data_IF_765330995386
#
_entry.id   IF_765330995386
#
_cell.length_a   1.000
_cell.length_b   1.000
_cell.length_c   1.000
_cell.angle_alpha   90.00
_cell.angle_beta   90.00
_cell.angle_gamma   90.00
#
_symmetry.space_group_name_H-M   'P 1'
#
loop_
_entity.id
_entity.type
_entity.pdbx_description
1 polymer ?
#
# COMPACT_ATOMS: atom_id res chain seq x y z
N UNK A 1 17.31 8.39 15.54
CA UNK A 1 15.91 9.04 14.52
C UNK A 1 15.84 7.32 14.31
N UNK A 2 14.36 7.28 14.44
CA UNK A 2 13.54 5.86 13.48
C UNK A 2 13.81 5.68 12.37
N UNK A 3 13.72 4.71 12.09
CA UNK A 3 13.17 4.00 10.68
C UNK A 3 12.03 5.34 10.28
N UNK A 4 11.24 5.72 9.02
CA UNK A 4 10.31 5.88 9.07
C UNK A 4 9.06 5.06 8.70
N UNK A 5 7.85 5.42 9.44
CA UNK A 5 6.81 4.25 9.33
C UNK A 5 6.51 3.98 7.77
N UNK A 6 6.28 4.77 6.98
CA UNK A 6 5.96 3.95 5.41
C UNK A 6 7.08 3.13 5.15
N UNK A 7 8.55 3.62 5.32
CA UNK A 7 9.71 2.38 5.37
C UNK A 7 9.60 1.29 5.83
N UNK A 8 9.07 1.13 7.01
CA UNK A 8 9.40 0.10 8.04
C UNK A 8 7.87 -1.13 7.38
N UNK A 9 6.78 -0.41 7.05
CA UNK A 9 6.14 -1.23 6.06
C UNK A 9 6.05 -1.58 4.89
N UNK A 10 6.86 -0.83 3.95
CA UNK A 10 7.45 -1.52 2.70
C UNK A 10 8.40 -2.54 3.32
N UNK A 11 8.93 -2.44 4.27
CA UNK A 11 9.70 -3.61 4.60
C UNK A 11 9.20 -4.79 4.95
N UNK A 12 8.08 -4.79 5.86
CA UNK A 12 7.43 -6.01 6.24
C UNK A 12 6.17 -6.40 4.86
N UNK A 13 5.98 -5.45 3.95
CA UNK A 13 5.29 -6.05 2.62
C UNK A 13 5.99 -6.66 1.86
N UNK A 14 7.24 -6.63 1.74
CA UNK A 14 8.27 -7.46 0.69
C UNK A 14 8.94 -8.43 1.11
N UNK A 15 8.41 -8.36 2.30
CA UNK A 15 8.91 -9.94 3.27
C UNK A 15 7.52 -10.81 3.54
N UNK A 16 6.10 -10.31 2.86
CA UNK A 16 4.82 -10.77 2.86
C UNK A 16 4.35 -11.04 4.41
N UNK A 17 4.59 -10.20 4.80
CA UNK A 17 4.28 -9.87 6.17
C UNK A 17 3.01 -9.16 6.43
N UNK A 18 1.77 -8.99 6.14
CA UNK A 18 1.49 -8.19 5.31
C UNK A 18 0.01 -7.31 6.71
N UNK A 19 0.17 -8.62 7.78
CA UNK A 19 -0.22 -7.69 8.92
C UNK A 19 0.10 -6.74 9.61
N UNK A 20 1.74 -7.18 9.09
CA UNK A 20 2.57 -5.78 10.36
C UNK A 20 2.79 -4.97 9.60
N UNK A 21 2.95 -5.05 8.11
CA UNK A 21 2.87 -3.93 7.22
C UNK A 21 1.95 -3.42 7.26
N UNK A 22 0.51 -3.65 7.50
CA UNK A 22 -0.43 -2.63 6.93
C UNK A 22 -0.74 -1.68 8.33
N UNK A 23 -0.08 -2.78 9.86
CA UNK A 23 -0.51 -2.17 11.26
C UNK A 23 0.57 -0.64 10.53
N UNK A 24 1.69 -1.03 10.21
CA UNK A 24 2.86 0.42 10.64
C UNK A 24 2.47 1.54 9.07
N UNK A 25 1.75 0.84 8.29
CA UNK A 25 1.20 2.16 7.09
C UNK A 25 -0.45 2.95 7.75
N UNK A 26 -0.86 1.88 8.59
CA UNK A 26 -1.74 3.07 9.83
C UNK A 26 -1.17 3.66 10.19
N UNK A 27 -0.33 3.80 11.31
CA UNK A 27 0.50 4.84 11.80
C UNK A 27 0.92 5.68 11.10
N UNK A 28 1.90 5.19 9.68
CA UNK A 28 2.16 6.40 8.76
C UNK A 28 0.95 7.50 8.32
N UNK A 29 0.14 6.81 8.06
CA UNK A 29 -1.41 8.01 7.90
C UNK A 29 -1.90 8.73 9.09
N UNK A 30 -1.72 7.96 10.23
CA UNK A 30 -2.06 9.06 11.42
C UNK A 30 -1.34 9.61 11.40
N UNK A 31 -0.15 9.64 10.72
CA UNK A 31 0.95 10.57 11.05
C UNK A 31 0.71 12.14 9.98
N UNK A 32 0.77 11.51 8.69
CA UNK A 32 0.81 12.35 7.26
C UNK A 32 -0.59 11.58 6.36
N UNK A 33 -1.49 12.58 7.26
CA UNK A 33 -3.05 11.61 6.33
C UNK A 33 -2.75 12.17 4.86
N UNK A 34 -1.82 13.21 4.77
CA UNK A 34 -2.20 13.51 2.87
C UNK A 34 -0.94 12.69 2.22
N UNK A 35 -0.03 11.97 2.62
CA UNK A 35 0.98 11.13 2.11
C UNK A 35 0.34 10.00 1.26
N UNK A 36 0.10 10.01 -0.17
CA UNK A 36 -0.62 9.00 -0.94
C UNK A 36 0.08 7.64 -0.99
N UNK A 37 1.32 7.11 -0.71
CA UNK A 37 1.84 5.96 -0.87
C UNK A 37 1.49 5.18 0.25
N UNK A 38 1.21 5.62 1.37
CA UNK A 38 1.07 5.08 2.55
C UNK A 38 -0.66 3.98 2.07
N UNK A 39 -1.74 4.95 1.80
CA UNK A 39 -2.98 4.12 1.32
C UNK A 39 -2.59 3.40 0.43
N UNK A 40 -1.51 3.73 -0.44
CA UNK A 40 -1.34 2.68 -1.36
C UNK A 40 -0.99 1.10 -1.15
N UNK A 41 0.07 1.52 -0.22
CA UNK A 41 0.86 -0.15 0.56
C UNK A 41 -0.37 -0.78 1.27
N UNK A 42 -1.10 0.11 2.35
CA UNK A 42 -2.59 -0.60 2.91
C UNK A 42 -3.27 -1.28 2.56
N UNK A 43 -3.79 -0.46 0.60
CA UNK A 43 -4.80 -1.25 -0.04
C UNK A 43 -4.32 -2.65 -0.56
N UNK A 44 -2.58 -2.42 -0.62
CA UNK A 44 -1.86 -3.35 -0.95
C UNK A 44 -2.13 -4.73 -0.31
N UNK A 45 -1.63 -4.36 0.75
CA UNK A 45 -1.60 -5.31 1.99
C UNK A 45 -3.25 -5.95 2.27
N UNK A 46 -3.92 -5.12 1.84
CA UNK A 46 -5.03 -5.97 2.38
C UNK A 46 -5.66 -6.84 1.05
N UNK A 47 -5.51 -6.44 0.06
CA UNK A 47 -5.69 -7.06 -1.27
C UNK A 47 -4.83 -8.41 -1.53
N UNK A 48 -3.56 -8.67 -0.60
CA UNK A 48 -2.68 -9.98 -0.75
C UNK A 48 -3.05 -10.19 0.38
N UNK A 49 -4.27 -10.41 1.62
CA UNK A 49 -4.84 -10.90 2.79
C UNK A 49 -6.11 -11.06 2.24
N UNK A 50 -6.65 -11.02 1.09
CA UNK A 50 -7.99 -11.24 0.55
C UNK A 50 -8.65 -10.32 0.53
N UNK A 51 -8.70 -9.50 1.99
CA UNK A 51 -9.87 -8.38 2.50
C UNK A 51 -9.79 -7.30 1.24
N UNK A 52 -11.11 -7.44 0.63
CA UNK A 52 -11.21 -7.03 -1.07
C UNK A 52 -11.69 -5.49 -0.42
N UNK A 53 -13.00 -6.14 0.67
CA UNK A 53 -13.77 -5.00 0.24
C UNK A 53 -12.91 -3.53 1.76
N UNK A 54 -12.30 -4.09 2.43
CA UNK A 54 -11.27 -3.27 3.31
C UNK A 54 -10.19 -2.77 2.15
N UNK A 55 -10.05 -3.42 1.18
CA UNK A 55 -8.87 -2.43 0.02
C UNK A 55 -9.33 -1.63 -0.67
N UNK A 56 -10.53 -1.91 -1.07
CA UNK A 56 -11.34 -0.99 -1.94
C UNK A 56 -11.79 0.47 -1.25
N UNK A 57 -12.31 0.32 0.28
CA UNK A 57 -12.61 1.37 1.01
C UNK A 57 -11.11 2.45 1.10
N UNK A 58 -9.72 1.74 1.27
CA UNK A 58 -8.82 2.53 1.51
C UNK A 58 -8.32 3.21 -0.03
N UNK A 59 -8.29 2.37 -1.01
CA UNK A 59 -8.67 3.42 -2.58
C UNK A 59 -9.44 4.42 -2.30
N UNK A 60 -10.69 4.36 -2.05
CA UNK A 60 -11.40 5.26 -2.36
C UNK A 60 -11.02 6.78 -1.46
N UNK A 61 -10.16 6.26 -0.49
CA UNK A 61 -9.43 7.25 0.79
C UNK A 61 -9.17 7.83 -0.23
N UNK A 62 -7.76 7.01 -0.88
CA UNK A 62 -7.11 7.31 -2.27
C UNK A 62 -7.28 8.62 -2.95
N UNK A 63 -7.87 7.98 -3.26
CA UNK A 63 -8.99 8.62 -4.46
C UNK A 63 -9.17 10.54 -4.02
N UNK A 64 -9.19 10.59 -2.99
CA UNK A 64 -9.94 12.03 -2.18
C UNK A 64 -8.14 12.43 -2.70
N UNK A 65 -7.65 12.09 -2.17
CA UNK A 65 -6.09 12.53 -2.11
C UNK A 65 -5.24 12.75 -2.92
N UNK A 66 -5.47 12.33 -4.14
CA UNK A 66 -4.89 12.20 -6.01
C UNK A 66 -5.75 11.35 -6.57
N UNK A 67 -5.78 11.43 -7.81
CA UNK A 67 -6.53 11.22 -9.12
C UNK A 67 -5.19 9.96 -9.73
N UNK A 68 -4.45 9.51 -8.74
CA UNK A 68 -3.34 8.92 -9.49
C UNK A 68 -3.45 7.55 -8.27
N UNK A 69 -4.31 6.57 -8.66
CA UNK A 69 -4.27 5.61 -7.73
C UNK A 69 -2.76 4.58 -8.02
N UNK A 70 -2.60 4.48 -9.33
CA UNK A 70 -1.20 3.27 -9.47
C UNK A 70 0.09 5.05 -9.54
N UNK A 71 0.98 4.22 -8.56
CA UNK A 71 2.16 5.24 -8.38
C UNK A 71 2.89 5.39 -9.44
N UNK A 72 3.28 6.18 -9.98
CA UNK A 72 4.65 6.35 -11.56
C UNK A 72 5.96 6.03 -10.93
N UNK A 73 6.50 5.98 -9.57
CA UNK A 73 7.43 5.74 -9.24
C UNK A 73 7.77 4.81 -7.99
N UNK A 74 8.58 3.71 -8.10
CA UNK A 74 8.66 2.95 -7.21
C UNK A 74 9.51 2.74 -6.61
N UNK A 75 9.92 2.13 -5.32
CA UNK A 75 11.26 2.18 -4.39
C UNK A 75 11.98 1.37 -4.66
N UNK A 76 11.51 0.33 -5.12
CA UNK A 76 11.65 -1.18 -5.73
C UNK A 76 12.97 -1.32 -7.04
N UNK A 77 14.00 -2.15 -6.60
CA UNK A 77 14.31 -2.78 -8.21
C UNK A 77 14.18 -3.72 -8.50
N UNK A 78 13.43 -4.40 -7.60
CA UNK A 78 13.57 -5.90 -7.59
C UNK A 78 12.40 -6.00 -8.53
N UNK A 79 12.02 -6.41 -9.52
CA UNK A 79 10.80 -6.47 -10.07
C UNK A 79 9.65 -7.48 -9.50
N UNK A 80 10.19 -8.84 -8.83
CA UNK A 80 9.34 -9.40 -8.14
C UNK A 80 8.52 -8.36 -7.21
N UNK A 81 9.06 -7.48 -5.82
CA UNK A 81 8.87 -6.39 -5.26
C UNK A 81 7.48 -5.55 -5.84
N UNK A 82 8.57 -5.08 -6.84
CA UNK A 82 7.59 -4.34 -8.02
C UNK A 82 5.81 -4.74 -8.14
N UNK A 83 6.49 -5.96 -8.65
CA UNK A 83 5.15 -6.60 -9.19
C UNK A 83 3.71 -7.31 -8.20
N UNK A 84 4.45 -7.41 -6.73
CA UNK A 84 3.88 -7.64 -5.94
C UNK A 84 2.82 -6.11 -5.30
N UNK A 85 3.59 -5.18 -5.26
CA UNK A 85 2.78 -4.18 -4.95
C UNK A 85 1.68 -3.54 -5.92
N UNK A 86 2.53 -3.55 -7.39
CA UNK A 86 1.26 -3.61 -8.39
C UNK A 86 0.24 -4.19 -8.66
N UNK A 87 0.05 -5.45 -8.51
CA UNK A 87 -1.00 -6.52 -8.65
C UNK A 87 -1.87 -6.81 -7.26
N UNK A 88 -1.73 -6.04 -6.43
CA UNK A 88 -2.26 -5.91 -4.87
C UNK A 88 -2.87 -4.63 -4.96
N UNK A 89 -2.56 -3.69 -5.35
CA UNK A 89 -3.04 -2.47 -6.19
C UNK A 89 -4.12 -2.22 -6.92
N UNK A 90 -3.73 -3.12 -8.12
CA UNK A 90 -4.75 -2.86 -8.85
C UNK A 90 -5.94 -4.01 -8.71
N UNK A 91 -5.84 -5.42 -7.69
CA UNK A 91 -6.48 -5.86 -7.31
C UNK A 91 -7.49 -4.64 -6.30
N UNK A 92 -7.18 -4.16 -5.46
CA UNK A 92 -7.67 -3.20 -4.94
C UNK A 92 -8.42 -1.78 -5.57
N UNK A 93 -7.71 -1.47 -6.46
CA UNK A 93 -8.54 -0.62 -7.36
C UNK A 93 -10.11 -1.16 -8.05
N UNK A 94 -10.09 -2.41 -8.01
CA UNK A 94 -11.14 -3.52 -9.20
C UNK A 94 -10.74 -3.49 -10.45
N UNK A 95 -9.28 -3.50 -10.31
CA UNK A 95 -8.98 -3.99 -12.12
C UNK A 95 -8.82 -5.29 -11.78
N UNK A 96 -8.67 -5.77 -12.98
CA UNK A 96 -8.47 -7.44 -13.56
C UNK A 96 -6.70 -7.65 -13.35
N UNK A 97 -6.40 -8.59 -12.62
CA UNK A 97 -4.70 -8.71 -12.89
C UNK A 97 -4.83 -9.72 -13.98
#
# INVERSE_FOLDING_TARGET
MGVPLFALGMAYFVTRRFDDAAAKLLLSIQDHPGFPNSYRGRAACYAHMGRLDEARAIVARLRAITPLVMPSVLPWRNPEDRELFLSGLRLAAGEPT
#
